data_IF_401039747921
#
_entry.id   IF_401039747921
#
_cell.length_a   1.000
_cell.length_b   1.000
_cell.length_c   1.000
_cell.angle_alpha   90.00
_cell.angle_beta   90.00
_cell.angle_gamma   90.00
#
_symmetry.space_group_name_H-M   'P 1'
#
loop_
_entity.id
_entity.type
_entity.pdbx_description
1 polymer ?
#
# COMPACT_ATOMS: atom_id res chain seq x y z
N UNK A 1 -22.54 4.36 -11.55
CA UNK A 1 -21.90 2.89 -11.55
C UNK A 1 -23.48 2.01 -10.85
N UNK A 2 -23.90 1.51 -11.70
CA UNK A 2 -25.25 0.47 -11.64
C UNK A 2 -24.99 -0.69 -11.49
N UNK A 3 -25.31 -1.36 -10.44
CA UNK A 3 -25.25 -2.82 -9.99
C UNK A 3 -26.43 -3.10 -10.89
N UNK A 4 -25.95 -4.63 -11.42
CA UNK A 4 -26.90 -5.54 -12.41
C UNK A 4 -28.20 -5.76 -11.51
N UNK A 5 -29.47 -6.02 -12.17
CA UNK A 5 -30.66 -6.92 -11.42
C UNK A 5 -30.35 -7.91 -10.82
N UNK A 6 -29.49 -8.56 -11.27
CA UNK A 6 -29.54 -10.23 -10.86
C UNK A 6 -28.57 -10.29 -9.88
N UNK A 7 -27.77 -9.05 -9.29
CA UNK A 7 -26.96 -9.41 -8.04
C UNK A 7 -27.80 -8.45 -7.33
N UNK A 8 -29.11 -8.08 -7.14
CA UNK A 8 -30.06 -7.03 -6.51
C UNK A 8 -30.86 -7.94 -5.03
N UNK A 9 -30.55 -7.23 -4.33
CA UNK A 9 -31.00 -7.69 -3.25
C UNK A 9 -32.16 -7.06 -2.92
N UNK A 10 -34.13 -7.82 -2.63
CA UNK A 10 -34.95 -6.59 -2.53
C UNK A 10 -34.94 -6.08 -0.97
N UNK A 11 -35.18 -4.94 -1.49
CA UNK A 11 -34.99 -3.54 -0.53
C UNK A 11 -36.07 -3.85 0.87
N UNK A 12 -36.07 -3.95 1.62
CA UNK A 12 -36.82 -4.18 2.92
C UNK A 12 -36.88 -2.51 3.18
N UNK A 13 -38.58 -2.34 2.59
CA UNK A 13 -38.99 -0.88 3.33
C UNK A 13 -39.60 -0.39 4.49
N UNK A 14 -40.11 0.26 4.91
CA UNK A 14 -41.34 0.21 6.32
C UNK A 14 -42.55 -0.68 5.86
N UNK A 15 -42.99 -0.12 4.79
CA UNK A 15 -44.31 -1.04 4.14
C UNK A 15 -44.17 -2.44 3.15
N UNK A 16 -43.15 -3.05 3.74
CA UNK A 16 -42.78 -4.53 3.09
C UNK A 16 -41.42 -4.19 2.27
N UNK A 17 -40.98 -5.04 1.35
CA UNK A 17 -40.52 -5.40 0.54
C UNK A 17 -40.63 -4.92 -0.85
N UNK A 18 -39.30 -4.23 -1.80
CA UNK A 18 -39.57 -3.54 -2.83
C UNK A 18 -38.43 -4.07 -3.53
N UNK A 19 -38.75 -4.87 -5.08
CA UNK A 19 -37.77 -5.46 -6.23
C UNK A 19 -38.10 -7.01 -6.04
N UNK A 20 -37.37 -7.45 -6.81
CA UNK A 20 -37.20 -8.96 -6.84
C UNK A 20 -35.84 -9.06 -6.39
N UNK A 21 -35.24 -10.18 -5.85
CA UNK A 21 -34.03 -11.15 -5.19
C UNK A 21 -33.71 -11.52 -6.80
N UNK A 22 -32.42 -11.10 -6.72
CA UNK A 22 -31.44 -11.16 -8.08
C UNK A 22 -31.41 -13.07 -7.54
N UNK A 23 -30.27 -13.57 -8.55
CA UNK A 23 -29.63 -15.17 -7.97
C UNK A 23 -28.47 -14.84 -7.45
N UNK A 24 -28.37 -13.57 -7.40
CA UNK A 24 -26.99 -13.29 -6.34
C UNK A 24 -25.50 -13.72 -6.80
N UNK A 25 -24.70 -13.64 -6.10
CA UNK A 25 -23.30 -14.76 -6.45
C UNK A 25 -23.42 -15.53 -5.82
N UNK A 26 -22.21 -17.00 -5.84
CA UNK A 26 -21.96 -18.12 -5.50
C UNK A 26 -21.48 -17.51 -3.84
N UNK A 27 -21.55 -18.54 -2.88
CA UNK A 27 -21.36 -18.42 -1.74
C UNK A 27 -19.58 -18.03 -1.62
N UNK A 28 -18.84 -18.50 -2.42
CA UNK A 28 -17.60 -17.87 -2.80
C UNK A 28 -17.32 -17.07 -3.70
N UNK A 29 -18.51 -16.34 -4.36
CA UNK A 29 -18.04 -15.46 -4.97
C UNK A 29 -17.83 -14.15 -4.93
N UNK A 30 -17.24 -13.01 -5.70
CA UNK A 30 -16.94 -11.58 -5.32
C UNK A 30 -17.20 -10.98 -6.79
N UNK A 31 -18.02 -9.89 -6.82
CA UNK A 31 -18.25 -8.71 -7.56
C UNK A 31 -17.41 -7.97 -7.56
N UNK A 32 -17.03 -7.30 -8.46
CA UNK A 32 -16.30 -6.61 -9.27
C UNK A 32 -16.90 -5.74 -9.89
N UNK A 33 -16.80 -4.40 -9.61
CA UNK A 33 -17.33 -3.18 -10.66
C UNK A 33 -16.18 -2.51 -10.75
N UNK A 34 -16.03 -2.47 -12.26
CA UNK A 34 -14.86 -1.67 -12.90
C UNK A 34 -15.64 -0.48 -13.88
N UNK A 35 -15.45 0.91 -13.65
CA UNK A 35 -15.63 2.25 -14.21
C UNK A 35 -14.72 2.34 -14.79
N UNK A 36 -14.80 3.84 -15.48
CA UNK A 36 -13.95 4.96 -15.63
C UNK A 36 -14.48 6.28 -15.57
N UNK A 37 -15.21 6.44 -14.70
CA UNK A 37 -16.11 7.82 -14.71
C UNK A 37 -14.91 8.78 -14.61
N UNK A 38 -15.20 10.62 -15.20
CA UNK A 38 -14.73 11.39 -14.43
C UNK A 38 -14.92 12.10 -13.56
N UNK A 39 -14.29 12.85 -12.58
CA UNK A 39 -14.81 13.72 -11.58
C UNK A 39 -14.23 12.85 -10.18
N UNK A 40 -14.80 13.34 -9.35
CA UNK A 40 -14.46 12.94 -8.01
C UNK A 40 -13.08 12.99 -7.19
N UNK A 41 -12.16 12.10 -6.95
CA UNK A 41 -11.12 12.03 -6.57
C UNK A 41 -10.05 11.64 -7.80
N UNK A 42 -10.87 11.20 -8.96
CA UNK A 42 -9.89 11.75 -10.36
C UNK A 42 -9.54 13.30 -10.73
N UNK A 43 -10.24 14.32 -9.93
CA UNK A 43 -9.67 15.57 -9.65
C UNK A 43 -8.14 15.66 -9.70
N UNK A 44 -7.52 14.95 -8.68
CA UNK A 44 -6.56 14.55 -8.72
C UNK A 44 -5.46 14.41 -9.63
N UNK A 45 -4.07 15.02 -10.01
CA UNK A 45 -3.17 14.83 -11.08
C UNK A 45 -2.92 13.88 -10.70
N UNK A 46 -2.68 12.99 -9.31
CA UNK A 46 -1.43 11.81 -9.45
C UNK A 46 -2.21 10.67 -9.15
N UNK A 47 -3.75 10.82 -9.08
CA UNK A 47 -4.55 9.66 -8.37
C UNK A 47 -4.55 8.90 -10.72
N UNK A 48 -4.23 7.11 -10.32
CA UNK A 48 -4.82 6.64 -11.62
C UNK A 48 -5.77 5.86 -11.18
N UNK A 49 -6.41 5.65 -10.28
CA UNK A 49 -7.55 4.94 -10.01
C UNK A 49 -7.66 4.96 -8.58
N UNK A 50 -8.96 4.28 -8.17
CA UNK A 50 -9.05 4.33 -7.08
C UNK A 50 -10.43 3.07 -6.38
N UNK A 51 -10.24 2.28 -5.59
CA UNK A 51 -10.90 1.19 -4.97
C UNK A 51 -11.45 1.37 -3.55
N UNK A 52 -12.84 0.59 -3.29
CA UNK A 52 -13.25 -0.04 -1.99
C UNK A 52 -13.97 -0.91 -1.97
N UNK A 53 -14.11 -1.70 -1.20
CA UNK A 53 -15.34 -2.69 -0.90
C UNK A 53 -16.70 -1.89 -0.33
N UNK A 54 -17.87 -2.16 -0.68
CA UNK A 54 -18.95 -1.58 -0.80
C UNK A 54 -19.84 -2.88 0.13
N UNK A 55 -19.61 -4.06 -0.09
CA UNK A 55 -20.82 -4.58 0.71
C UNK A 55 -19.67 -5.76 1.39
N UNK A 56 -20.08 -6.20 2.65
CA UNK A 56 -19.56 -7.54 3.21
C UNK A 56 -20.58 -8.47 3.26
N UNK A 57 -20.29 -9.66 3.66
CA UNK A 57 -21.05 -10.96 3.58
C UNK A 57 -21.57 -10.76 5.13
N UNK A 58 -22.61 -11.20 5.50
CA UNK A 58 -23.52 -10.86 6.72
C UNK A 58 -23.36 -11.43 8.54
N UNK A 59 -22.46 -12.77 7.91
CA UNK A 59 -21.67 -13.21 8.85
C UNK A 59 -20.27 -13.81 9.22
N UNK A 60 -19.59 -13.33 8.27
CA UNK A 60 -18.66 -13.01 8.28
C UNK A 60 -17.36 -12.05 7.93
N UNK A 61 -18.08 -11.25 7.94
CA UNK A 61 -17.64 -9.94 7.18
C UNK A 61 -16.86 -9.63 6.05
N UNK A 62 -16.57 -10.51 5.11
CA UNK A 62 -16.03 -10.81 3.73
C UNK A 62 -16.60 -9.70 2.95
N UNK A 63 -15.49 -9.03 2.37
CA UNK A 63 -16.06 -8.27 1.16
C UNK A 63 -16.94 -9.20 0.28
N UNK A 64 -17.69 -8.83 -0.51
CA UNK A 64 -17.91 -9.81 -1.49
C UNK A 64 -18.51 -8.71 -2.91
N UNK A 65 -18.60 -7.19 -2.55
CA UNK A 65 -19.29 -6.49 -3.84
C UNK A 65 -17.60 -5.36 -3.48
N UNK A 66 -16.79 -5.09 -4.66
CA UNK A 66 -16.12 -3.65 -4.59
C UNK A 66 -16.06 -3.21 -5.82
N UNK A 67 -15.57 -1.82 -5.73
CA UNK A 67 -15.53 -1.21 -7.24
C UNK A 67 -14.17 -0.68 -7.28
N UNK A 68 -13.68 -1.00 -8.73
CA UNK A 68 -12.56 0.04 -9.16
C UNK A 68 -12.89 1.19 -9.91
N UNK A 69 -12.50 2.39 -9.69
CA UNK A 69 -12.77 3.20 -10.97
C UNK A 69 -11.61 3.93 -11.73
N UNK A 70 -11.01 3.92 -12.65
CA UNK A 70 -9.81 4.60 -13.21
C UNK A 70 -10.17 5.93 -13.55
N UNK A 71 -9.42 6.58 -13.56
CA UNK A 71 -9.13 8.12 -13.65
C UNK A 71 -8.70 8.24 -15.20
N UNK A 72 -9.81 8.84 -16.29
CA UNK A 72 -10.40 8.26 -17.53
C UNK A 72 -8.78 8.88 -18.53
N UNK A 73 -8.29 10.10 -17.73
CA UNK A 73 -7.78 11.06 -18.61
C UNK A 73 -6.11 10.45 -17.95
N UNK A 74 -6.25 9.41 -17.28
CA UNK A 74 -4.42 9.11 -17.02
C UNK A 74 -4.56 7.22 -17.57
N UNK A 75 -5.65 6.64 -18.37
CA UNK A 75 -5.26 5.41 -19.67
C UNK A 75 -4.63 5.52 -20.18
N UNK A 76 -3.37 5.21 -20.41
CA UNK A 76 -2.34 4.84 -21.71
C UNK A 76 -1.50 3.70 -21.40
N UNK A 77 -2.41 2.79 -22.80
CA UNK A 77 -1.97 1.42 -23.23
C UNK A 77 -0.40 1.35 -23.49
N UNK A 78 0.77 2.66 -23.82
CA UNK A 78 1.62 2.37 -24.32
C UNK A 78 2.63 2.00 -23.15
N UNK A 79 3.41 1.33 -23.63
CA UNK A 79 4.50 1.31 -22.70
C UNK A 79 5.59 2.32 -21.41
N UNK A 80 6.18 2.46 -20.72
CA UNK A 80 5.57 1.99 -19.51
C UNK A 80 4.24 2.28 -19.13
N UNK A 81 3.44 3.20 -19.43
CA UNK A 81 2.08 3.14 -18.24
C UNK A 81 1.48 2.10 -18.34
N UNK A 82 1.28 1.28 -19.53
CA UNK A 82 0.54 -0.08 -19.49
C UNK A 82 0.99 -0.90 -18.45
N UNK A 83 1.93 -1.05 -17.85
CA UNK A 83 2.52 -2.04 -17.02
C UNK A 83 2.74 -1.01 -15.62
N UNK A 84 2.00 0.34 -15.71
CA UNK A 84 1.86 1.02 -14.30
C UNK A 84 0.07 0.01 -14.07
N UNK A 85 -0.43 1.03 -15.13
CA UNK A 85 -1.86 0.46 -15.38
C UNK A 85 -2.41 -1.08 -14.65
N UNK A 86 -1.80 -1.82 -14.97
CA UNK A 86 -1.94 -3.12 -14.67
C UNK A 86 -1.41 -3.19 -13.51
N UNK A 87 -0.47 -2.79 -12.88
CA UNK A 87 0.34 -2.71 -11.35
C UNK A 87 -1.05 -2.04 -10.84
N UNK A 88 -1.26 -1.28 -10.84
CA UNK A 88 -2.21 -0.12 -9.99
C UNK A 88 -3.52 -1.26 -10.54
N UNK A 89 -4.25 -2.01 -11.43
CA UNK A 89 -5.48 -2.96 -11.46
C UNK A 89 -5.35 -3.91 -10.08
N UNK A 90 -4.00 -4.64 -10.23
CA UNK A 90 -3.87 -5.20 -8.95
C UNK A 90 -4.15 -4.54 -7.74
N UNK A 91 -3.18 -3.22 -7.57
CA UNK A 91 -3.59 -3.09 -6.32
C UNK A 91 -4.72 -2.36 -5.86
N UNK A 92 -5.17 -2.05 -6.73
CA UNK A 92 -6.97 -1.46 -6.65
C UNK A 92 -8.00 -2.48 -5.88
N UNK A 93 -7.37 -3.54 -6.52
CA UNK A 93 -8.17 -5.11 -6.33
C UNK A 93 -8.42 -5.24 -4.98
N UNK A 94 -6.27 -5.22 -4.04
CA UNK A 94 -6.24 -5.32 -3.40
C UNK A 94 -6.93 -4.63 -2.04
N UNK A 95 -7.11 -3.50 -2.51
CA UNK A 95 -8.36 -2.54 -1.92
C UNK A 95 -9.69 -3.14 -1.49
N UNK A 96 -10.35 -3.26 -2.56
CA UNK A 96 -11.32 -3.69 -2.63
C UNK A 96 -11.60 -5.68 -1.72
N UNK A 97 -10.67 -5.96 -2.12
CA UNK A 97 -10.77 -7.30 -1.33
C UNK A 97 -10.54 -7.06 -0.15
N UNK A 98 -9.89 -6.90 0.59
CA UNK A 98 -9.75 -6.29 2.35
C UNK A 98 -8.18 -5.39 2.43
N UNK A 99 -7.64 -5.40 2.07
CA UNK A 99 -6.19 -4.83 2.28
C UNK A 99 -6.28 -2.73 2.91
N UNK A 100 -7.27 -2.75 3.35
CA UNK A 100 -8.43 -1.48 3.44
C UNK A 100 -8.60 -1.04 4.76
N UNK A 101 -8.54 0.02 5.47
CA UNK A 101 -8.61 0.81 6.87
C UNK A 101 -9.30 0.31 7.57
N UNK A 102 -10.92 0.41 6.12
CA UNK A 102 -12.08 0.03 7.01
C UNK A 102 -12.58 -1.38 7.28
N UNK A 103 -11.67 -1.92 7.24
CA UNK A 103 -11.53 -3.56 7.15
C UNK A 103 -11.15 -4.34 8.03
N UNK A 104 -9.65 -3.74 8.66
CA UNK A 104 -9.07 -4.64 9.18
C UNK A 104 -9.38 -4.55 10.83
N UNK A 105 -10.37 -3.81 11.31
CA UNK A 105 -11.62 -4.43 12.85
C UNK A 105 -12.39 -5.75 12.31
N UNK A 106 -12.81 -5.63 11.09
CA UNK A 106 -14.12 -6.36 10.56
C UNK A 106 -12.55 -8.30 10.31
N UNK A 107 -11.33 -8.34 10.45
CA UNK A 107 -10.75 -9.10 10.46
C UNK A 107 -10.78 -10.56 10.79
N UNK A 108 -10.74 -11.71 10.19
CA UNK A 108 -11.12 -12.95 11.12
C UNK A 108 -9.55 -13.95 11.60
N UNK A 109 -9.50 -14.51 13.05
CA UNK A 109 -8.43 -16.03 12.69
C UNK A 109 -9.04 -16.94 11.85
N UNK A 110 -7.93 -17.63 12.09
CA UNK A 110 -8.15 -18.92 11.00
C UNK A 110 -9.03 -19.75 11.38
N UNK A 111 -9.70 -19.64 12.87
CA UNK A 111 -11.61 -20.45 12.92
C UNK A 111 -12.33 -19.66 12.22
N UNK A 112 -12.51 -18.84 12.12
CA UNK A 112 -13.27 -17.33 11.57
C UNK A 112 -13.86 -16.64 12.52
N UNK A 113 -13.18 -16.51 13.68
CA UNK A 113 -13.36 -15.60 14.97
C UNK A 113 -13.13 -13.93 14.88
N UNK A 114 -14.01 -13.29 14.93
CA UNK A 114 -13.27 -11.76 15.27
C UNK A 114 -12.63 -11.51 15.97
N UNK A 115 -10.92 -11.03 15.17
CA UNK A 115 -9.77 -10.72 15.85
C UNK A 115 -10.02 -9.13 16.83
N UNK A 116 -11.14 -8.36 16.08
CA UNK A 116 -11.63 -7.49 17.48
C UNK A 116 -13.24 -7.72 17.57
N UNK A 117 -13.14 -7.47 18.99
CA UNK A 117 -14.20 -7.61 19.94
C UNK A 117 -15.47 -7.16 19.24
N UNK A 118 -17.09 -7.64 19.02
CA UNK A 118 -17.83 -7.21 18.61
C UNK A 118 -18.59 -6.38 20.11
N UNK A 119 -19.59 -5.78 19.24
CA UNK A 119 -20.27 -5.40 20.43
C UNK A 119 -21.95 -6.48 19.80
N UNK A 120 -22.04 -7.09 21.10
CA UNK A 120 -23.17 -7.76 20.61
C UNK A 120 -24.82 -7.75 20.16
N UNK A 121 -24.72 -6.60 20.42
CA UNK A 121 -26.06 -5.79 19.75
C UNK A 121 -26.62 -5.50 18.50
N UNK A 122 -25.23 -4.80 18.01
CA UNK A 122 -24.80 -4.42 16.29
C UNK A 122 -24.21 -5.66 15.42
N UNK A 123 -23.21 -6.18 16.26
CA UNK A 123 -22.37 -6.97 15.52
C UNK A 123 -21.07 -5.88 15.22
N UNK A 124 -21.04 -5.05 15.17
CA UNK A 124 -19.99 -4.12 14.91
C UNK A 124 -18.28 -4.33 15.61
N UNK A 125 -17.50 -4.11 15.15
CA UNK A 125 -16.24 -3.54 15.85
C UNK A 125 -16.97 -2.81 17.39
N UNK A 126 -16.26 -3.28 18.18
CA UNK A 126 -16.52 -2.39 19.77
C UNK A 126 -15.63 -1.22 20.08
N UNK A 127 -14.43 -1.69 19.21
CA UNK A 127 -13.42 0.12 19.22
C UNK A 127 -13.85 1.26 19.03
N UNK A 128 -12.97 1.86 19.36
CA UNK A 128 -13.23 2.95 19.14
C UNK A 128 -13.45 3.58 17.73
N UNK A 129 -13.94 4.60 16.93
CA UNK A 129 -13.51 5.51 15.74
C UNK A 129 -13.27 6.10 15.57
N UNK A 130 -12.31 6.51 15.07
CA UNK A 130 -11.24 8.03 14.76
C UNK A 130 -12.21 8.84 14.29
N UNK A 131 -11.58 9.78 13.22
CA UNK A 131 -12.29 11.15 13.58
C UNK A 131 -13.19 11.08 12.32
N UNK A 132 -12.79 9.85 11.08
CA UNK A 132 -13.38 9.69 10.32
C UNK A 132 -14.10 8.48 10.30
N UNK A 133 -14.36 7.94 11.17
CA UNK A 133 -15.38 7.04 11.78
C UNK A 133 -14.92 5.34 11.12
N UNK A 134 -13.65 5.01 11.09
CA UNK A 134 -12.95 4.42 11.46
C UNK A 134 -12.52 3.45 12.34
N UNK A 135 -12.86 2.03 12.38
CA UNK A 135 -12.99 1.55 13.67
C UNK A 135 -11.63 1.55 13.58
N UNK A 136 -10.49 1.67 14.72
CA UNK A 136 -9.37 0.95 15.34
C UNK A 136 -9.11 -0.57 15.33
N UNK A 137 -8.10 -1.37 14.80
CA UNK A 137 -8.32 -2.34 14.58
C UNK A 137 -7.21 -2.78 15.94
N UNK A 138 -7.13 -3.88 16.50
CA UNK A 138 -6.78 -4.49 17.81
C UNK A 138 -5.33 -5.24 17.11
N UNK A 139 -4.72 -5.09 16.21
CA UNK A 139 -3.54 -5.98 15.20
C UNK A 139 -2.10 -5.63 15.90
N UNK A 140 -1.41 -6.47 16.10
CA UNK A 140 0.06 -6.18 15.65
C UNK A 140 0.60 -6.33 14.19
N UNK A 141 0.97 -5.87 14.09
CA UNK A 141 1.87 -6.05 12.74
C UNK A 141 2.75 -4.80 11.80
N UNK A 142 3.18 -4.82 10.67
CA UNK A 142 3.45 -4.48 9.54
C UNK A 142 3.52 -2.91 9.53
N UNK A 143 4.25 -1.71 9.45
CA UNK A 143 4.19 -0.04 9.62
C UNK A 143 3.57 -0.15 7.98
N UNK A 144 2.40 0.59 8.52
CA UNK A 144 1.45 1.29 7.44
C UNK A 144 1.72 2.92 7.34
N UNK A 145 1.73 3.43 6.19
CA UNK A 145 2.15 4.36 5.58
C UNK A 145 1.33 5.80 6.48
N UNK A 146 2.43 5.98 6.56
CA UNK A 146 1.76 7.34 7.71
C UNK A 146 1.97 9.34 7.28
N UNK A 147 2.32 9.06 5.86
CA UNK A 147 2.22 9.84 5.12
C UNK A 147 1.12 10.04 3.82
N UNK A 148 0.43 11.49 3.81
CA UNK A 148 -0.49 11.57 2.55
C UNK A 148 -1.63 12.96 3.10
N UNK A 149 -2.88 12.15 2.66
CA UNK A 149 -4.27 12.68 3.28
C UNK A 149 -5.14 11.66 3.93
N UNK A 150 -5.54 12.07 4.70
CA UNK A 150 -6.69 10.98 5.39
C UNK A 150 -6.97 9.77 4.92
N UNK A 151 -7.56 10.06 3.46
CA UNK A 151 -7.62 8.75 2.45
C UNK A 151 -6.83 7.54 2.16
N UNK A 152 -4.95 8.30 2.69
CA UNK A 152 -4.04 7.63 2.01
C UNK A 152 -3.35 6.99 3.45
N UNK A 153 -3.90 7.52 4.30
CA UNK A 153 -3.21 6.91 5.86
C UNK A 153 -3.46 5.77 6.09
N UNK A 154 -2.76 4.74 6.62
CA UNK A 154 -3.12 3.27 6.74
C UNK A 154 -3.83 2.70 5.87
N UNK A 155 -3.79 2.99 4.39
CA UNK A 155 -4.57 2.12 3.34
C UNK A 155 -3.15 1.45 2.42
N UNK A 156 -1.68 1.69 2.71
CA UNK A 156 -0.72 1.30 2.32
C UNK A 156 -0.01 1.08 2.89
N UNK A 157 1.52 -0.19 2.91
CA UNK A 157 2.42 -0.24 3.43
C UNK A 157 2.95 0.82 3.33
N UNK A 158 3.91 1.02 4.71
CA UNK A 158 5.15 2.38 4.75
C UNK A 158 6.15 2.33 3.82
N UNK A 159 6.21 2.62 2.52
CA UNK A 159 6.87 2.48 1.72
C UNK A 159 8.74 2.64 1.93
N UNK A 160 9.03 3.26 2.87
CA UNK A 160 10.04 3.08 3.20
C UNK A 160 10.81 1.47 3.41
N UNK A 161 9.91 0.47 4.18
CA UNK A 161 10.27 -0.56 3.83
C UNK A 161 9.58 -1.76 3.29
N UNK A 162 8.73 -1.04 2.23
CA UNK A 162 8.01 -2.09 1.14
C UNK A 162 8.84 -1.59 -0.05
N UNK A 163 9.08 -0.85 -0.59
CA UNK A 163 9.09 0.20 -1.89
C UNK A 163 8.21 -0.77 -3.40
N UNK A 164 9.30 -1.38 -3.48
CA UNK A 164 8.32 -2.28 -4.92
C UNK A 164 7.26 -3.15 -4.38
N UNK A 165 6.40 -3.68 -3.35
CA UNK A 165 5.71 -4.11 -2.77
C UNK A 165 4.22 -3.44 -3.35
N UNK A 166 3.36 -4.36 -3.97
CA UNK A 166 2.52 -4.21 -4.38
C UNK A 166 1.34 -3.23 -4.17
N UNK A 167 1.41 -3.48 -3.03
CA UNK A 167 0.47 -2.23 -1.81
C UNK A 167 1.09 -0.76 -1.04
N UNK A 168 2.60 -0.94 -2.07
CA UNK A 168 2.98 0.61 -1.23
C UNK A 168 2.45 1.88 -2.27
N UNK A 169 2.36 2.74 -0.94
CA UNK A 169 1.40 3.90 -1.50
C UNK A 169 1.81 4.74 -2.48
N UNK A 170 2.57 4.53 -3.58
CA UNK A 170 3.12 4.53 -4.91
C UNK A 170 3.43 3.47 -6.01
N UNK A 171 3.11 3.32 -7.17
CA UNK A 171 3.38 2.33 -7.73
C UNK A 171 5.05 2.42 -8.01
N UNK A 172 5.99 1.79 -7.80
CA UNK A 172 7.34 1.13 -8.18
C UNK A 172 7.21 0.01 -9.33
N UNK A 173 8.08 -0.19 -10.27
CA UNK A 173 7.99 -1.30 -11.74
C UNK A 173 8.94 -1.56 -11.79
N UNK A 174 9.28 -2.96 -11.26
CA UNK A 174 8.43 -4.11 -11.26
C UNK A 174 7.40 -3.50 -9.98
N UNK A 175 5.70 -3.65 -9.82
CA UNK A 175 5.48 -3.94 -8.36
C UNK A 175 5.44 -4.95 -8.11
N UNK A 176 5.48 -5.82 -6.90
CA UNK A 176 5.77 -7.11 -6.49
C UNK A 176 4.27 -7.55 -5.73
N UNK A 177 3.73 -8.21 -6.14
CA UNK A 177 3.08 -9.32 -5.06
C UNK A 177 3.56 -9.61 -4.42
N UNK A 178 3.86 -9.32 -3.39
CA UNK A 178 4.98 -10.44 -2.34
C UNK A 178 4.46 -11.17 -1.09
N UNK A 179 4.88 -11.77 -0.56
CA UNK A 179 4.66 -13.02 0.45
C UNK A 179 4.07 -12.07 1.68
N UNK A 180 4.31 -11.05 1.83
CA UNK A 180 3.60 -9.81 2.53
C UNK A 180 2.30 -9.31 2.25
N UNK A 181 1.76 -9.00 1.07
CA UNK A 181 0.43 -8.77 0.51
C UNK A 181 -0.12 -10.16 1.30
N UNK A 182 -0.33 -11.17 0.26
CA UNK A 182 -0.76 -12.45 0.67
C UNK A 182 -0.22 -12.97 2.07
N UNK A 183 0.23 -12.51 3.10
CA UNK A 183 0.20 -12.73 4.60
C UNK A 183 -1.00 -11.86 5.13
N UNK A 184 -1.58 -10.78 4.45
CA UNK A 184 -2.54 -9.75 4.57
C UNK A 184 -3.69 -10.16 4.25
N UNK A 185 -4.18 -10.89 3.22
CA UNK A 185 -5.44 -11.62 2.83
C UNK A 185 -5.28 -12.82 3.40
N UNK A 186 -4.19 -13.28 4.16
CA UNK A 186 -4.08 -15.26 4.56
C UNK A 186 -4.79 -14.24 6.22
N UNK A 187 -4.21 -13.59 6.83
CA UNK A 187 -4.62 -13.12 8.22
C UNK A 187 -5.70 -12.32 8.41
N UNK A 188 -6.33 -11.64 7.17
CA UNK A 188 -7.83 -11.60 7.05
C UNK A 188 -8.99 -12.35 7.65
N UNK A 189 -8.73 -13.80 7.56
CA UNK A 189 -9.52 -14.60 7.18
C UNK A 189 -10.36 -15.30 6.85
N UNK A 190 -10.41 -14.33 5.51
CA UNK A 190 -11.23 -14.08 4.17
C UNK A 190 -11.07 -15.37 3.06
N UNK A 191 -9.66 -15.81 3.05
CA UNK A 191 -8.69 -16.10 1.90
C UNK A 191 -7.98 -16.93 1.97
N UNK A 192 -8.25 -18.34 1.43
CA UNK A 192 -7.19 -19.68 1.52
C UNK A 192 -5.95 -18.93 0.53
N UNK A 193 -5.00 -18.35 0.90
CA UNK A 193 -3.43 -18.24 0.37
C UNK A 193 -2.72 -19.20 -0.16
N UNK A 194 -1.95 -19.76 -1.69
CA UNK A 194 -1.54 -20.05 -1.93
C UNK A 194 0.21 -19.28 -1.93
N UNK A 195 0.70 -18.98 -0.69
CA UNK A 195 2.19 -18.67 -0.48
C UNK A 195 2.96 -18.69 -1.80
N UNK A 196 3.18 -19.93 -2.33
CA UNK A 196 3.99 -20.29 -3.19
C UNK A 196 3.72 -19.45 -4.73
N UNK A 197 2.43 -18.64 -4.71
CA UNK A 197 2.45 -17.84 -6.16
C UNK A 197 3.30 -16.13 -5.91
N UNK A 198 3.62 -16.48 -4.34
CA UNK A 198 4.39 -15.13 -4.29
C UNK A 198 5.18 -14.67 -4.80
N UNK A 199 5.59 -13.70 -5.53
CA UNK A 199 6.33 -13.06 -6.63
C UNK A 199 7.86 -12.79 -5.54
N UNK A 200 9.24 -12.83 -5.71
CA UNK A 200 10.32 -13.00 -5.44
C UNK A 200 10.67 -11.20 -5.20
N UNK A 201 9.75 -10.83 -4.11
CA UNK A 201 10.49 -9.69 -3.50
C UNK A 201 11.78 -9.72 -2.79
N UNK A 202 12.46 -8.83 -2.63
CA UNK A 202 14.14 -8.40 -2.45
C UNK A 202 14.21 -7.67 -1.87
N UNK A 203 13.57 -6.06 -1.94
CA UNK A 203 13.62 -5.35 -0.78
C UNK A 203 13.74 -5.61 0.54
N UNK A 204 14.32 -5.11 0.92
CA UNK A 204 14.85 -5.08 2.76
C UNK A 204 15.11 -6.55 3.35
N UNK A 205 15.37 -8.03 1.97
CA UNK A 205 15.63 -9.28 2.69
C UNK A 205 17.25 -9.16 3.11
N UNK A 206 17.12 -9.67 4.56
CA UNK A 206 18.27 -10.31 5.31
C UNK A 206 18.70 -8.94 5.99
N UNK A 207 18.41 -7.73 5.88
CA UNK A 207 18.17 -6.68 6.33
C UNK A 207 18.22 -6.61 8.00
N UNK A 208 17.42 -7.24 8.76
CA UNK A 208 17.53 -7.65 10.05
C UNK A 208 16.35 -6.39 10.72
N UNK A 209 16.43 -6.41 11.62
CA UNK A 209 15.67 -5.54 12.77
C UNK A 209 15.60 -4.01 12.04
N UNK A 210 17.11 -3.64 12.32
CA UNK A 210 17.55 -2.74 12.14
C UNK A 210 17.06 -1.76 11.19
N UNK A 211 16.95 -2.33 10.30
CA UNK A 211 15.92 -2.01 8.52
C UNK A 211 14.80 -1.66 8.88
N UNK A 212 14.02 -2.68 9.71
CA UNK A 212 12.70 -2.15 10.29
C UNK A 212 12.46 -0.93 11.28
N UNK A 213 13.13 -1.18 12.16
CA UNK A 213 13.10 -0.59 13.46
C UNK A 213 13.71 0.87 13.37
N UNK A 214 14.44 1.14 12.89
CA UNK A 214 15.30 2.21 12.98
C UNK A 214 15.20 3.38 11.27
N UNK A 215 15.42 4.79 11.75
CA UNK A 215 15.07 5.09 10.11
C UNK A 215 16.45 5.04 9.43
N UNK A 216 16.45 5.78 7.97
CA UNK A 216 17.41 5.53 7.23
C UNK A 216 18.56 5.92 7.26
N UNK A 217 18.88 6.73 7.98
CA UNK A 217 19.90 7.45 8.48
C UNK A 217 20.55 6.97 9.80
N UNK A 218 19.70 6.47 11.02
CA UNK A 218 20.52 5.45 11.73
C UNK A 218 20.80 3.85 11.30
N UNK A 219 19.72 3.44 10.45
CA UNK A 219 20.76 1.86 9.80
C UNK A 219 21.90 2.73 9.06
N UNK A 220 22.06 3.47 8.10
CA UNK A 220 23.09 3.43 7.27
C UNK A 220 24.21 3.90 8.30
N UNK A 221 24.14 4.91 9.37
CA UNK A 221 25.20 5.08 10.45
C UNK A 221 25.61 3.51 11.40
N UNK A 222 24.29 2.84 11.54
CA UNK A 222 25.20 1.27 12.14
C UNK A 222 26.06 0.71 11.11
N UNK A 223 25.26 0.88 9.86
CA UNK A 223 26.29 -0.41 8.79
C UNK A 223 27.36 0.50 8.49
N UNK A 224 27.54 1.82 8.76
CA UNK A 224 28.90 2.41 8.57
C UNK A 224 29.89 2.19 9.62
N UNK A 225 29.13 1.95 10.51
CA UNK A 225 30.00 1.91 11.74
C UNK A 225 31.25 0.68 11.71
N UNK A 226 30.00 -0.24 10.95
CA UNK A 226 30.39 -2.38 10.71
C UNK A 226 31.03 -2.12 9.54
N UNK A 227 31.78 -0.92 8.69
CA UNK A 227 31.61 -1.06 7.02
C UNK A 227 30.96 -2.00 6.28
N UNK A 228 29.71 -2.05 6.84
CA UNK A 228 29.10 -2.85 5.77
C UNK A 228 28.21 -1.83 4.67
N UNK A 229 27.72 -2.37 3.53
CA UNK A 229 27.16 -1.66 2.64
C UNK A 229 25.87 -1.06 3.22
N UNK A 230 25.71 0.77 2.87
CA UNK A 230 24.51 1.21 3.44
C UNK A 230 23.01 1.08 2.63
N UNK A 231 23.17 0.21 1.80
CA UNK A 231 21.96 -0.38 1.10
C UNK A 231 21.28 -0.73 1.46
N UNK A 232 19.99 -0.78 1.11
CA UNK A 232 19.34 0.04 -0.02
C UNK A 232 19.60 1.20 -0.09
N UNK A 233 19.81 2.02 1.18
CA UNK A 233 19.90 3.44 0.66
C UNK A 233 21.36 4.36 0.46
N UNK A 234 21.01 5.85 -0.14
CA UNK A 234 22.47 6.21 -0.71
C UNK A 234 23.31 7.35 0.45
N UNK A 235 24.35 6.91 0.81
CA UNK A 235 24.75 8.40 1.36
C UNK A 235 26.12 9.18 0.48
N UNK A 236 25.77 9.22 -0.63
CA UNK A 236 26.57 10.21 -1.46
C UNK A 236 25.54 11.09 -2.31
N UNK A 237 25.96 11.98 -2.38
CA UNK A 237 25.13 13.09 -3.39
C UNK A 237 25.83 13.24 -4.97
N UNK A 238 25.54 12.15 -5.46
CA UNK A 238 26.15 12.47 -6.79
C UNK A 238 24.71 11.89 -7.60
N UNK A 239 24.19 12.60 -8.75
CA UNK A 239 22.81 12.32 -9.19
C UNK A 239 23.29 11.53 -10.37
N UNK A 240 24.61 11.20 -11.08
CA UNK A 240 25.13 11.18 -11.94
C UNK A 240 25.77 9.17 -11.67
N UNK A 241 25.76 8.91 -10.48
CA UNK A 241 26.00 7.94 -9.71
C UNK A 241 25.33 6.81 -10.25
N UNK A 242 25.18 5.43 -10.90
CA UNK A 242 24.88 4.66 -10.75
C UNK A 242 25.15 3.89 -10.03
N UNK A 243 24.20 2.97 -9.00
CA UNK A 243 24.48 1.68 -8.33
C UNK A 243 24.03 0.87 -8.74
N UNK A 244 24.47 -0.30 -8.93
CA UNK A 244 23.74 -1.38 -9.23
C UNK A 244 23.22 -2.25 -8.05
N UNK A 245 21.72 -2.30 -7.99
CA UNK A 245 21.18 -3.50 -7.24
C UNK A 245 21.56 -4.83 -7.23
N UNK A 246 21.91 -5.24 -5.42
CA UNK A 246 22.69 -6.49 -4.89
C UNK A 246 21.75 -7.67 -5.75
N UNK A 247 20.24 -6.86 -6.01
CA UNK A 247 19.44 -8.34 -6.25
C UNK A 247 18.31 -8.26 -7.70
N UNK A 248 18.70 -7.32 -8.33
CA UNK A 248 17.87 -6.96 -9.73
C UNK A 248 19.38 -6.69 -10.51
N UNK A 249 18.75 -7.24 -11.96
CA UNK A 249 19.83 -6.66 -12.97
C UNK A 249 19.30 -4.85 -13.36
N UNK A 250 19.05 -4.34 -12.30
CA UNK A 250 19.22 -3.18 -12.51
C UNK A 250 20.14 -2.06 -11.69
N UNK A 251 19.66 -0.72 -11.95
CA UNK A 251 20.96 0.01 -10.86
C UNK A 251 19.41 1.32 -11.11
N UNK A 252 20.46 1.88 -9.74
CA UNK A 252 19.48 3.10 -9.64
C UNK A 252 20.65 4.25 -9.11
N UNK A 253 19.56 5.26 -9.77
CA UNK A 253 20.84 6.92 -9.24
C UNK A 253 19.90 7.33 -7.69
N UNK A 254 20.78 7.80 -7.14
CA UNK A 254 20.67 8.44 -5.68
C UNK A 254 19.60 9.65 -6.39
N UNK A 255 18.30 9.76 -6.27
CA UNK A 255 17.52 10.90 -6.00
C UNK A 255 16.99 11.85 -4.64
N UNK A 256 18.48 12.33 -4.49
CA UNK A 256 17.93 13.18 -3.42
C UNK A 256 17.59 14.73 -3.50
N UNK A 257 17.02 15.08 -2.69
CA UNK A 257 16.29 16.71 -3.46
C UNK A 257 16.96 17.81 -2.35
N UNK A 258 17.69 19.54 -2.74
CA UNK A 258 17.80 20.16 -1.55
C UNK A 258 15.84 20.91 -1.90
N UNK A 259 15.77 21.04 -0.03
CA UNK A 259 14.68 21.94 -0.16
C UNK A 259 15.12 22.72 0.77
N UNK A 260 14.57 24.06 0.29
CA UNK A 260 15.26 25.61 0.64
C UNK A 260 13.73 25.63 2.08
N UNK A 261 13.35 25.08 2.58
CA UNK A 261 12.29 25.08 3.67
C UNK A 261 12.81 24.21 4.98
N UNK A 262 12.95 24.70 6.03
CA UNK A 262 13.09 23.23 6.81
C UNK A 262 12.42 22.36 6.69
N UNK A 263 12.56 21.14 6.61
CA UNK A 263 11.75 19.80 7.05
C UNK A 263 11.43 19.24 8.38
N UNK A 264 10.69 19.09 8.85
CA UNK A 264 10.46 18.42 10.62
C UNK A 264 11.19 17.71 11.07
N UNK A 265 11.78 17.85 11.71
CA UNK A 265 13.31 17.70 12.64
C UNK A 265 13.38 15.81 12.19
N UNK A 266 12.31 15.02 12.66
CA UNK A 266 12.31 13.45 12.43
C UNK A 266 12.96 12.61 10.81
N UNK A 267 11.79 13.89 9.91
CA UNK A 267 12.70 13.82 8.59
C UNK A 267 13.71 14.35 8.31
N UNK A 268 14.84 14.93 9.25
CA UNK A 268 15.71 15.23 8.73
C UNK A 268 16.87 14.38 8.91
N UNK A 269 17.29 13.25 7.59
CA UNK A 269 18.26 12.44 7.56
C UNK A 269 19.25 13.01 7.00
N UNK A 270 19.66 14.19 6.45
CA UNK A 270 20.76 14.58 5.52
C UNK A 270 21.29 15.94 6.51
N UNK A 271 22.63 15.40 6.76
CA UNK A 271 23.29 17.18 7.40
C UNK A 271 24.40 17.18 6.72
N UNK A 272 24.63 18.19 5.75
CA UNK A 272 25.90 19.09 5.18
C UNK A 272 25.79 18.49 3.65
N UNK A 273 25.12 19.46 2.77
CA UNK A 273 25.60 19.49 1.36
C UNK A 273 26.60 19.84 0.70
N UNK A 274 27.95 20.08 1.38
CA UNK A 274 29.02 20.86 0.86
C UNK A 274 29.91 19.22 0.19
N UNK A 275 29.91 18.49 0.43
CA UNK A 275 31.32 17.28 0.43
C UNK A 275 29.86 16.33 -0.24
N UNK A 276 30.78 15.59 -1.34
CA UNK A 276 30.30 14.71 -2.44
C UNK A 276 30.22 13.78 -1.67
N UNK A 277 30.41 13.35 -0.30
CA UNK A 277 30.47 12.37 0.24
C UNK A 277 29.30 12.96 1.95
N UNK A 278 28.54 12.07 2.14
CA UNK A 278 27.49 12.37 3.16
C UNK A 278 27.53 12.30 4.79
N UNK A 279 27.77 12.44 5.47
CA UNK A 279 27.53 11.66 6.69
C UNK A 279 26.00 11.51 7.20
N UNK A 280 25.31 9.89 6.76
CA UNK A 280 24.01 10.21 7.39
C UNK A 280 23.99 10.02 8.89
N UNK A 281 23.36 10.70 9.72
CA UNK A 281 23.00 10.61 11.35
C UNK A 281 24.18 11.29 11.96
N UNK A 282 24.13 12.75 11.82
CA UNK A 282 24.31 14.23 12.63
C UNK A 282 23.18 15.02 13.08
N UNK A 283 21.72 15.05 12.91
CA UNK A 283 20.79 15.96 12.89
C UNK A 283 20.85 17.19 13.50
N UNK A 284 21.93 18.01 13.74
CA UNK A 284 22.44 19.06 14.52
C UNK A 284 22.67 20.42 14.46
N UNK A 285 22.98 20.59 12.35
CA UNK A 285 23.27 21.85 12.18
C UNK A 285 23.05 21.44 10.56
N UNK A 286 21.42 22.38 10.56
CA UNK A 286 21.54 22.97 9.16
C UNK A 286 20.64 22.72 7.65
N UNK A 287 19.91 22.95 6.81
CA UNK A 287 18.86 22.68 6.85
C UNK A 287 18.61 21.55 5.74
N UNK A 288 17.86 20.78 5.92
CA UNK A 288 17.72 18.95 5.73
C UNK A 288 17.44 18.69 4.22
N UNK A 289 18.11 17.73 3.63
CA UNK A 289 17.60 16.89 2.51
C UNK A 289 15.93 15.65 3.04
N UNK A 290 14.99 15.67 1.88
CA UNK A 290 14.40 14.49 1.83
C UNK A 290 14.98 13.61 0.27
N UNK A 291 15.06 12.62 1.00
CA UNK A 291 15.31 10.93 0.29
C UNK A 291 13.85 11.38 -1.18
N UNK A 292 14.58 10.58 -1.69
CA UNK A 292 13.21 9.56 -2.80
C UNK A 292 14.33 9.19 -3.61
N UNK A 293 14.00 7.38 -4.15
CA UNK A 293 14.29 6.47 -4.82
C UNK A 293 13.86 6.23 -6.04
N UNK A 294 14.45 6.50 -7.08
CA UNK A 294 14.09 6.24 -8.55
C UNK A 294 14.88 4.89 -9.14
N UNK A 295 14.37 3.98 -8.86
CA UNK A 295 14.75 2.79 -9.84
C UNK A 295 14.49 2.62 -11.20
N UNK A 296 15.62 2.36 -11.84
CA UNK A 296 15.66 2.35 -13.32
C UNK A 296 15.85 1.07 -13.85
N UNK A 297 15.00 0.20 -14.36
CA UNK A 297 15.64 -1.38 -15.15
C UNK A 297 15.96 -1.02 -16.28
N UNK A 298 16.52 -1.60 -16.90
CA UNK A 298 17.52 -1.89 -18.17
C UNK A 298 16.28 -2.77 -19.16
N UNK A 299 15.62 -2.54 -20.16
CA UNK A 299 14.66 -3.83 -20.94
C UNK A 299 15.87 -4.38 -21.51
N UNK A 300 17.08 -3.74 -21.61
CA UNK A 300 17.96 -4.20 -23.13
C UNK A 300 18.87 -5.53 -22.42
N UNK A 301 18.31 -6.25 -20.90
CA UNK A 301 18.95 -7.50 -20.44
C UNK A 301 17.85 -8.65 -20.12
N UNK A 302 16.96 -8.80 -20.62
CA UNK A 302 15.69 -9.81 -20.45
C UNK A 302 16.08 -10.92 -21.89
#
# INVERSE_FOLDING_TARGET
MQVPDNFLQACRTRYGTTGSDGFGIPGDGYLMIVDASPGGLCNDNWLLAYANACQLEGNTDRPILGFINFCPNRLDENYPMSKVLLYTAIHEMGHALGFNRNLYAFYRDEHGRPRTQRDPVTGMPSTPRDEFGVFAPSLDGVDLENEGSSATHLTHFEKRVVHDELMSGSVELPSIVSGLTLSVFQDSGWYDVNHKMAGNWKWGKNLGCEFITKSCSEYMAIRRSRKEPTGPWCDYFDLTRAQCISYNNAYNYCNMNLYQQRIEPDKQHVTNHQEREFLAGDSNKLPSLLYTYNTVEDPKKI
#
